data_IF_857364861978
#
_entry.id   IF_857364861978
#
_cell.length_a   1.000
_cell.length_b   1.000
_cell.length_c   1.000
_cell.angle_alpha   90.00
_cell.angle_beta   90.00
_cell.angle_gamma   90.00
#
_symmetry.space_group_name_H-M   'P 1'
#
loop_
_entity.id
_entity.type
_entity.pdbx_description
1 polymer ?
#
# COMPACT_ATOMS: atom_id res chain seq x y z
N UNK A 1 -9.76 -15.32 25.92
CA UNK A 1 -9.76 -13.27 25.97
C UNK A 1 -9.34 -13.23 24.45
N UNK A 2 -9.89 -12.84 23.46
CA UNK A 2 -9.36 -12.28 22.12
C UNK A 2 -8.97 -10.85 22.21
N UNK A 3 -7.50 -10.79 22.34
CA UNK A 3 -6.59 -9.63 21.92
C UNK A 3 -7.09 -9.16 21.10
N UNK A 4 -8.34 -8.18 21.22
CA UNK A 4 -8.60 -7.35 20.18
C UNK A 4 -7.46 -6.40 19.26
N UNK A 5 -6.50 -7.26 18.38
CA UNK A 5 -6.02 -6.30 17.50
C UNK A 5 -6.36 -5.34 16.54
N UNK A 6 -6.10 -3.85 17.07
CA UNK A 6 -6.50 -3.03 15.72
C UNK A 6 -5.64 -2.90 14.84
N UNK A 7 -6.73 -3.24 13.61
CA UNK A 7 -6.47 -3.51 12.22
C UNK A 7 -5.26 -2.34 11.87
N UNK A 8 -4.85 -1.36 12.25
CA UNK A 8 -4.00 -0.48 12.08
C UNK A 8 -2.64 -0.92 12.70
N UNK A 9 -2.36 -1.35 13.55
CA UNK A 9 -0.98 -1.87 14.04
C UNK A 9 -0.62 -3.24 13.54
N UNK A 10 -1.83 -3.99 13.10
CA UNK A 10 -1.17 -5.58 12.42
C UNK A 10 -0.93 -4.72 11.05
N UNK A 11 -1.63 -3.83 10.55
CA UNK A 11 -1.21 -3.06 8.96
C UNK A 11 0.37 -3.03 8.66
N UNK A 12 0.31 -1.78 10.14
CA UNK A 12 2.18 -1.44 10.32
C UNK A 12 3.33 -2.15 10.36
N UNK A 13 2.79 -3.39 11.27
CA UNK A 13 3.68 -4.06 11.35
C UNK A 13 3.99 -5.25 10.29
N UNK A 14 3.13 -5.71 9.78
CA UNK A 14 2.94 -6.02 8.52
C UNK A 14 3.90 -5.37 6.99
N UNK A 15 3.32 -4.15 7.08
CA UNK A 15 3.88 -3.50 5.88
C UNK A 15 5.32 -3.57 5.99
N UNK A 16 5.82 -2.80 7.84
CA UNK A 16 7.26 -3.05 7.74
C UNK A 16 7.96 -4.10 7.83
N UNK A 17 7.35 -5.48 8.04
CA UNK A 17 8.10 -6.47 7.99
C UNK A 17 8.00 -7.41 6.52
N UNK A 18 7.23 -6.73 5.72
CA UNK A 18 7.33 -7.26 4.37
C UNK A 18 8.45 -6.68 3.89
N UNK A 19 8.28 -4.94 3.57
CA UNK A 19 8.78 -3.88 3.07
C UNK A 19 10.57 -4.13 3.62
N UNK A 20 11.19 -5.01 4.20
CA UNK A 20 12.42 -5.02 5.19
C UNK A 20 13.01 -6.28 3.80
N UNK A 21 11.85 -7.79 3.22
CA UNK A 21 11.68 -8.53 2.64
C UNK A 21 12.25 -8.46 1.21
N UNK A 22 13.05 -8.96 0.40
CA UNK A 22 13.02 -8.55 -1.22
C UNK A 22 12.55 -9.87 -1.44
N UNK A 23 12.78 -11.25 -1.13
CA UNK A 23 12.32 -12.64 -1.43
C UNK A 23 10.98 -12.30 -0.89
N UNK A 24 9.88 -11.82 -0.35
CA UNK A 24 8.86 -11.96 0.26
C UNK A 24 8.65 -12.67 1.53
N UNK A 25 8.05 -13.43 2.25
CA UNK A 25 7.53 -14.10 3.07
C UNK A 25 6.62 -14.97 3.48
N UNK A 26 6.70 -16.02 3.37
CA UNK A 26 5.55 -17.03 3.43
C UNK A 26 4.34 -16.78 4.99
N UNK A 27 3.25 -17.26 4.07
CA UNK A 27 2.16 -16.76 5.71
C UNK A 27 2.45 -17.26 7.22
N UNK A 28 3.37 -18.61 7.47
CA UNK A 28 4.22 -19.10 8.68
C UNK A 28 5.24 -18.52 9.31
N UNK A 29 6.10 -17.71 8.10
CA UNK A 29 6.83 -17.01 8.38
C UNK A 29 6.75 -15.77 9.08
N UNK A 30 5.18 -15.06 8.49
CA UNK A 30 4.68 -13.64 8.96
C UNK A 30 3.80 -14.10 10.23
N UNK A 31 3.23 -15.12 10.66
CA UNK A 31 2.92 -15.53 11.57
C UNK A 31 3.97 -15.68 12.99
N UNK A 32 4.56 -16.28 12.96
CA UNK A 32 6.04 -16.50 13.82
C UNK A 32 6.86 -14.90 14.07
N UNK A 33 7.15 -14.21 13.20
CA UNK A 33 7.43 -12.99 13.17
C UNK A 33 6.46 -12.10 13.94
N UNK A 34 5.57 -11.84 13.74
CA UNK A 34 4.87 -10.92 14.44
C UNK A 34 4.05 -11.71 15.57
N UNK A 35 4.09 -12.73 15.91
CA UNK A 35 3.62 -13.34 17.16
C UNK A 35 2.14 -13.28 17.35
N UNK A 36 1.74 -13.49 15.79
CA UNK A 36 -0.05 -13.57 15.66
C UNK A 36 -0.33 -14.99 15.32
N UNK A 37 -1.61 -15.14 15.61
CA UNK A 37 -1.95 -16.80 15.13
C UNK A 37 -1.89 -16.96 13.63
N UNK A 38 -1.53 -18.06 13.22
CA UNK A 38 -2.07 -18.29 11.69
C UNK A 38 -2.71 -18.09 10.94
N UNK A 39 -4.10 -18.12 11.55
CA UNK A 39 -5.32 -17.95 11.22
C UNK A 39 -5.84 -16.75 10.64
N UNK A 40 -5.51 -15.79 12.29
CA UNK A 40 -5.56 -14.09 11.99
C UNK A 40 -4.87 -13.84 11.04
N UNK A 41 -3.54 -14.28 11.10
CA UNK A 41 -2.51 -13.47 10.25
C UNK A 41 -2.56 -13.76 8.33
N UNK A 42 -3.68 -15.52 7.94
CA UNK A 42 -4.24 -15.46 6.96
C UNK A 42 -5.28 -14.33 6.68
N UNK A 43 -6.10 -14.06 7.15
CA UNK A 43 -7.59 -13.26 7.48
C UNK A 43 -6.82 -11.42 7.12
N UNK A 44 -6.22 -10.96 7.91
CA UNK A 44 -5.07 -9.72 7.69
C UNK A 44 -4.59 -10.02 6.35
N UNK A 45 -3.88 -10.52 5.90
CA UNK A 45 -2.91 -11.10 4.44
C UNK A 45 -4.36 -10.91 3.45
N UNK A 46 -5.39 -11.73 3.72
CA UNK A 46 -6.27 -11.65 2.65
C UNK A 46 -7.01 -9.59 2.71
N UNK A 47 -6.86 -9.20 3.39
CA UNK A 47 -7.65 -8.45 3.67
C UNK A 47 -7.12 -6.79 3.01
N UNK A 48 -5.57 -6.91 3.21
CA UNK A 48 -4.48 -5.97 2.52
C UNK A 48 -4.06 -6.27 1.14
N UNK A 49 -4.41 -7.41 1.25
CA UNK A 49 -4.31 -7.83 -0.46
C UNK A 49 -5.62 -7.72 -1.44
N UNK A 50 -6.69 -7.27 -0.71
CA UNK A 50 -7.73 -6.74 -1.24
C UNK A 50 -7.73 -5.37 -1.50
N UNK A 51 -7.04 -5.16 -0.24
CA UNK A 51 -6.86 -3.19 -0.15
C UNK A 51 -6.04 -2.82 -1.41
N UNK A 52 -4.83 -4.02 -1.85
CA UNK A 52 -3.60 -3.76 -2.18
C UNK A 52 -2.34 -3.01 -1.89
N UNK A 53 -2.08 -3.15 -0.68
CA UNK A 53 -1.35 -3.49 0.34
C UNK A 53 0.12 -4.11 0.28
N UNK A 54 -0.24 -5.86 -0.45
CA UNK A 54 0.53 -6.47 -0.02
C UNK A 54 0.20 -7.35 -1.52
N UNK A 55 0.61 -7.93 -1.90
CA UNK A 55 0.46 -9.06 -3.32
C UNK A 55 0.42 -10.23 -2.85
N UNK A 56 0.08 -11.53 -3.09
CA UNK A 56 0.50 -12.53 -3.10
C UNK A 56 0.75 -13.30 -4.66
N UNK A 57 2.28 -13.93 -4.61
CA UNK A 57 2.67 -14.94 -5.47
C UNK A 57 2.57 -16.38 -5.07
N UNK A 58 2.39 -16.79 -5.66
CA UNK A 58 2.65 -18.64 -5.26
C UNK A 58 3.58 -19.00 -6.49
N UNK A 59 3.94 -19.85 -5.24
CA UNK A 59 5.87 -20.75 -5.76
C UNK A 59 5.44 -21.76 -5.54
N UNK A 60 5.29 -23.20 -6.01
CA UNK A 60 5.36 -23.98 -5.95
C UNK A 60 4.08 -24.75 -4.91
N UNK A 61 4.12 -24.84 -3.93
CA UNK A 61 3.59 -25.25 -2.96
C UNK A 61 2.86 -24.22 -1.37
N UNK A 62 3.99 -23.63 -1.42
CA UNK A 62 3.85 -22.20 -0.69
C UNK A 62 3.42 -20.69 -1.47
N UNK A 63 2.43 -20.29 -0.88
CA UNK A 63 2.20 -18.80 -0.38
C UNK A 63 3.54 -17.64 -0.06
N UNK A 64 3.85 -16.63 -1.00
CA UNK A 64 4.73 -15.89 -0.55
C UNK A 64 3.98 -14.30 -0.46
N UNK A 65 3.93 -13.44 0.36
CA UNK A 65 3.66 -12.28 0.36
C UNK A 65 4.31 -11.49 0.08
N UNK A 66 4.44 -10.25 -0.26
CA UNK A 66 5.40 -9.18 -0.83
C UNK A 66 4.36 -7.59 -0.29
N UNK A 67 5.26 -6.87 -0.12
CA UNK A 67 4.93 -5.51 -0.67
C UNK A 67 4.33 -5.08 -1.97
N UNK A 68 3.19 -4.48 -1.56
CA UNK A 68 2.63 -4.00 -3.21
C UNK A 68 3.64 -2.92 -3.83
N UNK A 69 3.90 -2.63 -5.23
CA UNK A 69 4.76 -1.80 -5.41
C UNK A 69 4.25 -0.38 -5.40
N UNK A 70 4.88 0.45 -5.28
CA UNK A 70 4.38 1.94 -4.43
C UNK A 70 3.45 2.25 -3.24
N UNK A 71 3.28 1.10 -2.74
CA UNK A 71 3.31 0.96 -1.25
C UNK A 71 4.10 1.79 -0.19
N UNK A 72 4.09 2.92 -0.60
CA UNK A 72 4.54 3.81 0.53
C UNK A 72 3.70 4.51 1.03
N UNK A 73 4.16 4.37 2.54
CA UNK A 73 3.10 5.42 3.83
C UNK A 73 3.67 7.20 3.40
N UNK A 74 2.62 7.65 3.02
CA UNK A 74 2.97 8.83 2.85
C UNK A 74 2.57 10.14 4.14
N UNK A 75 3.46 11.14 4.49
CA UNK A 75 3.01 11.93 5.39
C UNK A 75 2.79 12.63 4.95
N UNK A 76 1.30 13.42 4.71
CA UNK A 76 0.62 14.96 4.71
C UNK A 76 0.56 15.51 5.78
N UNK A 77 0.74 17.05 5.53
CA UNK A 77 0.72 17.43 4.30
C UNK A 77 2.61 17.13 3.68
N UNK A 78 3.21 16.98 4.17
CA UNK A 78 4.82 16.74 3.51
C UNK A 78 5.30 16.46 2.82
N UNK A 79 4.12 15.51 2.32
CA UNK A 79 4.45 14.74 0.96
C UNK A 79 3.74 14.60 -0.24
N UNK A 80 3.02 16.04 0.01
CA UNK A 80 2.04 16.87 -0.48
C UNK A 80 2.53 16.83 -2.38
N UNK A 81 3.97 17.65 -2.39
CA UNK A 81 4.95 17.71 -3.46
C UNK A 81 5.10 16.04 -4.23
N UNK A 82 6.00 15.60 -3.78
CA UNK A 82 6.05 14.36 -4.29
C UNK A 82 5.19 13.66 -4.90
N UNK A 83 4.30 13.48 -3.85
CA UNK A 83 2.75 12.52 -4.48
C UNK A 83 2.52 13.10 -6.07
N UNK A 84 2.63 14.87 -6.10
CA UNK A 84 1.92 15.32 -7.51
C UNK A 84 2.93 15.38 -8.32
N UNK A 85 4.30 15.50 -8.38
CA UNK A 85 5.19 14.92 -9.01
C UNK A 85 5.19 13.03 -9.64
N UNK A 86 5.18 12.81 -8.44
CA UNK A 86 4.86 11.04 -8.87
C UNK A 86 3.90 10.60 -9.70
N UNK A 87 3.07 11.30 -9.85
CA UNK A 87 1.44 11.07 -10.05
C UNK A 87 1.25 11.29 -11.84
N UNK A 88 1.62 12.67 -11.99
CA UNK A 88 1.97 13.45 -13.14
C UNK A 88 3.03 12.28 -14.24
N UNK A 89 4.52 12.01 -13.60
CA UNK A 89 5.24 11.36 -14.00
C UNK A 89 4.37 9.70 -14.42
N UNK A 90 3.57 9.29 -13.38
CA UNK A 90 3.10 7.98 -14.03
C UNK A 90 1.68 8.14 -14.82
N UNK A 91 1.18 9.45 -14.65
CA UNK A 91 0.35 9.56 -15.71
C UNK A 91 0.72 9.50 -17.58
N UNK A 92 1.72 10.84 -17.65
CA UNK A 92 2.08 11.09 -18.56
C UNK A 92 3.13 9.59 -19.38
N UNK A 93 3.53 8.81 -18.47
CA UNK A 93 4.20 7.45 -18.70
C UNK A 93 3.06 6.48 -19.03
N UNK A 94 1.54 6.77 -19.20
CA UNK A 94 0.63 5.54 -18.61
C UNK A 94 1.27 4.76 -17.79
N UNK A 95 1.33 4.60 -16.94
CA UNK A 95 2.04 3.58 -16.12
C UNK A 95 0.73 3.76 -14.65
N UNK A 96 -0.42 3.32 -15.21
CA UNK A 96 -1.82 3.10 -15.02
C UNK A 96 -1.94 2.57 -13.20
N UNK A 97 -1.55 1.34 -12.98
CA UNK A 97 -1.20 0.57 -11.93
C UNK A 97 -0.48 1.42 -10.76
N UNK A 98 0.18 1.99 -11.12
CA UNK A 98 1.23 3.21 -10.10
C UNK A 98 0.48 4.36 -10.41
N UNK A 99 -0.05 4.97 -10.93
CA UNK A 99 -0.75 6.00 -11.10
C UNK A 99 -2.08 6.05 -9.96
N UNK A 100 -2.85 4.24 -9.72
CA UNK A 100 -4.11 3.92 -8.73
C UNK A 100 -3.54 4.18 -7.99
N UNK A 101 -2.61 3.19 -7.26
CA UNK A 101 -1.80 3.05 -6.77
C UNK A 101 -1.23 4.27 -5.37
N UNK A 102 -0.30 5.05 -6.08
CA UNK A 102 -0.26 5.96 -5.60
C UNK A 102 -1.49 7.34 -4.96
N UNK A 103 -2.24 7.50 -5.66
CA UNK A 103 -4.42 7.97 -5.78
C UNK A 103 -4.16 6.84 -4.50
N UNK A 104 -4.48 5.61 -4.28
CA UNK A 104 -4.88 4.99 -3.19
C UNK A 104 -4.51 4.74 -2.33
N UNK A 105 -3.05 5.07 -1.86
CA UNK A 105 -2.18 4.99 -0.69
C UNK A 105 -2.25 6.68 -0.06
N UNK A 106 -2.05 7.26 -1.12
CA UNK A 106 -2.41 8.91 -0.75
C UNK A 106 -3.63 9.08 0.41
N UNK A 107 -5.02 8.31 -0.09
CA UNK A 107 -6.52 8.68 0.50
C UNK A 107 -5.97 7.67 2.06
N UNK A 108 -5.20 6.86 1.94
CA UNK A 108 -5.19 6.20 3.13
C UNK A 108 -4.38 6.81 4.10
N UNK A 109 -3.64 7.59 3.63
CA UNK A 109 -2.43 8.33 4.13
C UNK A 109 -3.14 9.98 4.65
N UNK A 110 -4.08 10.10 4.34
CA UNK A 110 -4.87 11.53 4.87
C UNK A 110 -5.62 11.70 5.39
N UNK A 111 -5.84 12.50 6.14
CA UNK A 111 -7.56 12.74 7.04
C UNK A 111 -8.61 13.54 5.92
N UNK A 112 -7.75 14.53 5.04
CA UNK A 112 -8.15 15.25 4.00
C UNK A 112 -8.46 14.73 3.00
N UNK A 113 -9.21 13.61 2.54
CA UNK A 113 -9.48 13.02 1.04
C UNK A 113 -9.28 13.82 -0.28
N UNK A 114 -9.91 15.20 0.33
CA UNK A 114 -10.58 16.33 -1.14
C UNK A 114 -9.37 16.69 -1.45
N UNK A 115 -8.19 16.95 -0.71
CA UNK A 115 -7.25 17.57 -0.79
C UNK A 115 -6.18 16.55 -2.10
N UNK A 116 -6.30 15.13 -1.98
CA UNK A 116 -5.59 14.56 -2.90
C UNK A 116 -6.44 14.92 -4.26
N UNK A 117 -7.73 15.43 -4.23
CA UNK A 117 -8.49 15.60 -5.46
C UNK A 117 -7.82 16.92 -6.23
N UNK A 118 -8.26 17.88 -5.26
CA UNK A 118 -7.69 19.41 -6.05
C UNK A 118 -6.33 19.68 -5.46
N UNK A 119 -5.11 19.26 -5.14
CA UNK A 119 -4.02 19.41 -5.28
C UNK A 119 -3.11 18.20 -6.14
N UNK A 120 -3.73 17.25 -6.53
CA UNK A 120 -2.86 16.45 -6.93
C UNK A 120 -3.56 15.70 -8.38
N UNK A 121 -4.83 15.58 -8.05
CA UNK A 121 -5.22 14.82 -9.62
C UNK A 121 -5.93 15.96 -10.27
N UNK A 122 -6.60 16.98 -9.65
CA UNK A 122 -6.99 18.26 -10.62
C UNK A 122 -5.96 18.96 -11.32
N UNK A 123 -5.18 19.12 -10.86
CA UNK A 123 -3.95 19.86 -11.44
C UNK A 123 -3.11 19.13 -12.43
N UNK A 124 -2.81 17.80 -12.15
CA UNK A 124 -2.13 17.30 -12.75
C UNK A 124 -3.13 16.69 -14.36
N UNK A 125 -3.93 16.54 -14.64
CA UNK A 125 -5.33 16.51 -15.35
C UNK A 125 -5.28 17.79 -16.36
N UNK A 126 -5.05 18.93 -15.53
CA UNK A 126 -4.98 20.30 -16.15
C UNK A 126 -3.85 20.43 -16.95
N UNK A 127 -2.74 20.02 -16.52
CA UNK A 127 -1.27 19.67 -17.15
C UNK A 127 -1.02 18.91 -18.18
N UNK A 128 -1.75 17.84 -18.35
CA UNK A 128 -1.33 16.52 -19.35
C UNK A 128 -2.52 17.52 -20.64
N UNK A 129 -3.75 18.67 -20.34
CA UNK A 129 -4.84 19.58 -21.24
C UNK A 129 -3.55 20.15 -21.87
N UNK A 130 -2.30 20.11 -21.21
CA UNK A 130 -2.11 21.86 -21.35
C UNK A 130 -0.73 21.19 -22.46
N UNK A 131 -0.68 19.73 -22.61
CA UNK A 131 0.12 19.30 -23.65
C UNK A 131 -0.17 19.25 -24.80
#
# INVERSE_FOLDING_TARGET
MARGYQTEDIKEKLVDLLGNSKTGLSGLEISERLSINRITTTKYLSIFAAEGLIKQKNIGNVNLWFIEDGTEKFHFPEDFFKVKTKYLEYLTARKEKLAYNLVRNSFHSTAQPVKIITEIIVPAIQSVHSI
#
